data_IF_507532795244
#
_entry.id   IF_507532795244
#
_cell.length_a   1.000
_cell.length_b   1.000
_cell.length_c   1.000
_cell.angle_alpha   90.00
_cell.angle_beta   90.00
_cell.angle_gamma   90.00
#
_symmetry.space_group_name_H-M   'P 1'
#
loop_
_entity.id
_entity.type
_entity.pdbx_description
1 polymer ?
#
# COMPACT_ATOMS: atom_id res chain seq x y z
N UNK A 1 17.50 5.15 -5.44
CA UNK A 1 16.39 5.62 -6.26
C UNK A 1 16.05 6.89 -5.37
N UNK A 2 14.94 7.66 -6.50
CA UNK A 2 14.07 8.56 -5.68
C UNK A 2 12.80 7.99 -5.10
N UNK A 3 12.65 8.46 -4.35
CA UNK A 3 11.17 8.15 -3.83
C UNK A 3 10.36 9.18 -3.04
N UNK A 4 8.90 9.30 -3.87
CA UNK A 4 8.01 10.15 -3.65
C UNK A 4 7.18 9.63 -2.44
N UNK A 5 6.96 10.59 -1.11
CA UNK A 5 6.19 9.82 -0.14
C UNK A 5 4.90 10.51 -0.56
N UNK A 6 3.74 9.49 -0.38
CA UNK A 6 2.04 10.35 -0.31
C UNK A 6 1.72 9.92 1.13
N UNK A 7 1.26 10.44 1.78
CA UNK A 7 1.05 10.34 3.30
C UNK A 7 2.11 10.34 4.35
N UNK A 8 2.30 11.66 4.92
CA UNK A 8 3.28 11.62 5.98
C UNK A 8 2.97 11.76 7.09
N UNK A 9 2.17 11.18 7.82
CA UNK A 9 1.90 10.26 8.69
C UNK A 9 2.69 9.36 9.86
N UNK A 10 2.76 8.66 10.51
CA UNK A 10 3.54 8.17 11.36
C UNK A 10 4.34 6.96 10.49
N UNK A 11 3.59 6.24 9.61
CA UNK A 11 4.40 5.36 8.25
C UNK A 11 5.11 6.28 7.55
N UNK A 12 5.00 7.19 6.60
CA UNK A 12 5.64 7.77 6.12
C UNK A 12 7.25 8.30 6.88
N UNK A 13 7.26 8.61 8.22
CA UNK A 13 8.57 8.59 8.53
C UNK A 13 9.31 8.11 9.13
N UNK A 14 8.25 6.63 9.27
CA UNK A 14 8.88 5.27 8.97
C UNK A 14 9.80 4.55 7.74
N UNK A 15 8.79 5.21 6.69
CA UNK A 15 9.32 4.52 5.34
C UNK A 15 10.58 5.28 5.15
N UNK A 16 10.44 7.05 5.36
CA UNK A 16 11.48 7.70 5.18
C UNK A 16 13.08 7.52 5.73
N UNK A 17 13.11 6.87 7.20
CA UNK A 17 14.24 6.53 7.98
C UNK A 17 14.94 5.27 7.26
N UNK A 18 13.61 4.59 6.39
CA UNK A 18 14.49 3.02 6.24
C UNK A 18 14.68 3.36 5.04
N UNK A 19 14.53 4.20 4.00
CA UNK A 19 14.82 4.88 2.73
C UNK A 19 16.26 5.16 2.79
N UNK A 20 16.07 6.40 3.44
CA UNK A 20 17.20 7.33 3.92
C UNK A 20 18.70 5.73 4.48
N UNK A 21 18.22 5.23 5.71
CA UNK A 21 19.08 4.42 5.58
C UNK A 21 19.49 3.45 4.78
N UNK A 22 18.98 3.17 3.73
CA UNK A 22 19.12 1.97 2.58
C UNK A 22 19.33 2.86 1.35
N UNK A 23 20.41 4.42 1.50
CA UNK A 23 20.96 5.06 0.51
C UNK A 23 20.07 5.54 -0.53
N UNK A 24 18.71 5.60 -0.13
CA UNK A 24 17.65 6.30 -1.09
C UNK A 24 17.57 7.46 -0.86
N UNK A 25 17.16 8.43 -2.21
CA UNK A 25 17.03 9.67 -2.09
C UNK A 25 14.93 9.93 -1.65
N UNK A 26 14.74 10.87 -0.87
CA UNK A 26 13.25 11.11 -0.93
C UNK A 26 12.85 12.22 -1.17
N UNK A 27 12.46 12.83 -2.67
CA UNK A 27 12.53 13.68 -3.00
C UNK A 27 11.07 14.59 -2.94
N UNK A 28 9.98 13.93 -2.57
CA UNK A 28 9.06 14.72 -2.75
C UNK A 28 8.34 14.30 -1.14
N UNK A 29 7.46 14.77 -0.52
CA UNK A 29 6.49 14.60 0.70
C UNK A 29 4.89 15.23 0.29
N UNK A 30 4.02 14.54 0.13
CA UNK A 30 2.82 15.04 0.63
C UNK A 30 1.77 14.37 1.24
N UNK A 31 1.04 15.35 2.30
CA UNK A 31 0.24 15.15 2.85
C UNK A 31 -0.72 15.79 2.68
N UNK A 32 -2.13 15.36 3.84
CA UNK A 32 -3.47 15.66 3.52
C UNK A 32 -3.68 17.24 3.67
N UNK A 33 -3.79 17.83 2.32
CA UNK A 33 -4.14 19.36 1.95
C UNK A 33 -3.09 19.71 1.20
N UNK A 34 -2.07 18.97 0.84
CA UNK A 34 -0.96 19.79 0.22
C UNK A 34 -1.02 20.07 -1.32
N UNK A 35 -0.62 20.63 -1.92
CA UNK A 35 -0.62 20.86 -3.40
C UNK A 35 0.21 19.89 -4.35
N UNK A 36 -0.29 19.81 -5.27
CA UNK A 36 0.48 18.07 -5.91
C UNK A 36 1.31 18.63 -7.17
N UNK A 37 2.25 18.34 -6.95
CA UNK A 37 3.46 19.14 -8.33
C UNK A 37 2.59 18.28 -9.41
N UNK A 38 2.96 19.39 -10.63
CA UNK A 38 2.85 19.07 -11.83
C UNK A 38 3.64 17.76 -12.48
N UNK A 39 4.96 17.58 -12.26
CA UNK A 39 5.30 16.08 -11.92
C UNK A 39 6.15 15.83 -10.84
N UNK A 40 6.15 14.54 -10.55
CA UNK A 40 6.95 13.81 -9.39
C UNK A 40 7.99 13.15 -10.05
N UNK A 41 9.30 14.08 -9.62
CA UNK A 41 10.46 13.34 -9.70
C UNK A 41 11.33 12.54 -8.65
N UNK A 42 10.13 10.83 -8.97
CA UNK A 42 10.79 10.13 -8.08
C UNK A 42 10.84 8.63 -9.42
N UNK A 43 11.28 7.86 -8.79
CA UNK A 43 11.31 6.53 -9.35
C UNK A 43 9.70 6.15 -8.91
N UNK A 44 9.56 5.92 -8.19
CA UNK A 44 8.02 5.18 -7.51
C UNK A 44 8.02 5.72 -6.02
N UNK A 45 6.88 6.35 -5.98
CA UNK A 45 5.91 6.50 -5.25
C UNK A 45 5.32 5.68 -3.96
N UNK A 46 5.49 5.74 -2.55
CA UNK A 46 5.23 4.79 -1.92
C UNK A 46 3.91 5.74 -0.84
N UNK A 47 2.88 5.22 -0.99
CA UNK A 47 0.94 5.15 -0.25
C UNK A 47 0.82 5.18 0.77
N UNK A 48 0.75 5.37 1.81
CA UNK A 48 0.00 5.09 2.70
C UNK A 48 -0.85 6.23 3.82
N UNK A 49 -1.85 6.69 3.24
CA UNK A 49 -3.34 7.22 3.57
C UNK A 49 -3.77 6.90 4.09
N UNK A 50 -5.52 7.05 3.39
CA UNK A 50 -6.89 6.45 4.51
C UNK A 50 -7.81 6.15 3.29
N UNK A 51 -8.74 5.50 3.13
CA UNK A 51 -9.46 4.62 2.41
C UNK A 51 -10.11 5.87 1.61
N UNK A 52 -10.37 6.91 1.61
CA UNK A 52 -10.98 8.04 1.11
C UNK A 52 -10.32 8.64 0.36
N UNK A 53 -8.92 8.70 0.40
CA UNK A 53 -7.43 9.30 -0.50
C UNK A 53 -6.77 8.86 -1.30
N UNK A 54 -6.63 7.58 -1.15
CA UNK A 54 -6.15 6.73 -1.74
C UNK A 54 -6.02 6.36 -2.74
N UNK A 55 -7.42 6.01 -3.61
CA UNK A 55 -7.77 5.84 -5.26
C UNK A 55 -7.04 7.12 -5.96
N UNK A 56 -7.65 8.13 -5.11
CA UNK A 56 -7.51 9.55 -5.96
C UNK A 56 -5.56 9.94 -6.36
N UNK A 57 -4.73 9.20 -4.74
CA UNK A 57 -3.50 9.49 -4.88
C UNK A 57 -2.98 8.45 -5.60
N UNK A 58 -3.65 7.44 -5.83
CA UNK A 58 -2.42 6.72 -6.78
C UNK A 58 -2.99 6.54 -7.82
N UNK A 59 -4.06 7.26 -8.56
CA UNK A 59 -4.43 7.59 -10.28
C UNK A 59 -3.95 8.97 -10.39
N UNK A 60 -3.41 9.51 -9.67
CA UNK A 60 -2.19 11.37 -9.66
C UNK A 60 -1.13 10.40 -9.76
N UNK A 61 -0.79 9.66 -9.21
CA UNK A 61 1.11 9.10 -9.13
C UNK A 61 1.11 8.45 -10.48
N UNK A 62 0.23 7.61 -11.27
CA UNK A 62 -0.18 6.88 -12.58
C UNK A 62 -0.17 7.60 -13.77
N UNK A 63 -1.05 8.59 -13.30
CA UNK A 63 -1.18 9.90 -14.31
C UNK A 63 0.12 10.28 -14.62
N UNK A 64 0.87 10.80 -13.59
CA UNK A 64 2.30 11.31 -13.81
C UNK A 64 3.59 10.08 -14.24
N UNK A 65 3.18 9.08 -14.71
CA UNK A 65 3.93 7.96 -15.05
C UNK A 65 4.78 7.77 -14.07
N UNK A 66 4.30 7.99 -12.62
CA UNK A 66 5.25 6.89 -11.77
C UNK A 66 4.51 5.72 -10.73
N UNK A 67 5.43 4.91 -11.18
CA UNK A 67 5.32 2.96 -10.05
C UNK A 67 4.63 3.89 -9.02
N UNK A 68 3.65 2.73 -8.18
CA UNK A 68 3.39 3.27 -7.24
C UNK A 68 3.10 1.99 -6.24
N UNK A 69 3.52 1.78 -4.90
CA UNK A 69 2.90 1.32 -4.07
C UNK A 69 2.31 1.59 -2.80
N UNK A 70 1.45 0.83 -2.60
CA UNK A 70 0.26 1.27 -1.71
C UNK A 70 -0.38 0.25 -0.81
N UNK A 71 -0.03 1.01 0.65
CA UNK A 71 -0.14 0.12 1.99
C UNK A 71 -1.72 0.78 2.37
N UNK A 72 -2.25 1.55 1.83
CA UNK A 72 -3.39 1.81 2.50
C UNK A 72 -4.69 1.05 2.49
N UNK A 73 -5.06 0.65 3.41
CA UNK A 73 -6.22 -0.59 3.00
C UNK A 73 -7.75 0.04 2.81
N UNK A 74 -8.46 -0.49 2.73
CA UNK A 74 -10.23 -0.26 2.88
C UNK A 74 -10.83 0.81 1.41
N UNK A 75 -10.08 0.39 0.82
CA UNK A 75 -10.21 1.20 -0.74
C UNK A 75 -10.60 0.07 -2.04
N UNK A 76 -10.49 -1.04 -1.40
CA UNK A 76 -10.69 -2.59 -2.67
C UNK A 76 -12.31 -2.77 -3.29
N UNK A 77 -13.01 -1.66 -2.95
CA UNK A 77 -14.45 -1.47 -3.55
C UNK A 77 -13.89 -1.02 -4.94
N UNK A 78 -12.95 -0.50 -5.07
CA UNK A 78 -12.94 0.55 -6.10
C UNK A 78 -11.18 0.07 -6.62
N UNK A 79 -10.77 -0.69 -6.53
CA UNK A 79 -9.79 -2.08 -7.25
C UNK A 79 -9.74 -1.91 -8.53
N UNK A 80 -11.02 -2.33 -9.20
CA UNK A 80 -11.34 -2.25 -10.58
C UNK A 80 -11.20 -1.18 -11.09
N UNK A 81 -11.29 0.08 -10.71
CA UNK A 81 -11.41 1.28 -11.39
C UNK A 81 -9.90 1.74 -11.59
N UNK A 82 -9.26 1.31 -10.40
CA UNK A 82 -7.65 1.81 -10.55
C UNK A 82 -6.70 0.84 -11.06
N UNK A 83 -7.33 -0.44 -11.49
CA UNK A 83 -6.40 -1.47 -11.81
C UNK A 83 -6.91 -0.95 -13.51
N UNK A 84 -8.00 -0.43 -13.78
CA UNK A 84 -8.06 -0.09 -15.34
C UNK A 84 -7.50 1.67 -15.74
N UNK A 85 -7.48 2.38 -14.32
CA UNK A 85 -6.32 3.38 -14.92
C UNK A 85 -4.62 3.05 -14.97
N UNK A 86 -4.47 2.42 -14.16
CA UNK A 86 -3.01 1.66 -14.33
C UNK A 86 -2.91 1.06 -15.52
N UNK A 87 -3.70 -0.13 -16.50
CA UNK A 87 -3.69 0.00 -17.68
C UNK A 87 -3.43 0.85 -19.09
N UNK A 88 -4.54 1.96 -18.56
CA UNK A 88 -4.80 3.09 -19.39
C UNK A 88 -3.18 3.89 -19.36
N UNK A 89 -3.22 4.04 -18.08
CA UNK A 89 -1.52 4.58 -17.89
C UNK A 89 0.00 4.33 -18.55
N UNK A 90 -0.23 2.76 -18.84
CA UNK A 90 0.67 2.20 -19.07
C UNK A 90 1.57 1.69 -17.65
N UNK A 91 1.42 2.06 -16.44
CA UNK A 91 1.76 2.46 -15.23
C UNK A 91 1.80 0.77 -14.43
N UNK A 92 2.08 0.87 -13.46
CA UNK A 92 2.70 -0.30 -12.48
C UNK A 92 2.14 0.18 -10.97
N UNK A 93 1.47 -0.77 -10.48
CA UNK A 93 1.39 -0.80 -8.91
C UNK A 93 1.40 -2.27 -8.49
N UNK A 94 1.86 -1.73 -7.08
CA UNK A 94 2.14 -2.63 -6.07
C UNK A 94 0.87 -2.20 -4.99
N UNK A 95 -0.04 -3.78 -4.28
CA UNK A 95 -0.65 -2.98 -3.19
C UNK A 95 -0.91 -4.14 -2.61
N UNK A 96 -0.98 -4.02 -1.20
CA UNK A 96 -0.75 -5.54 -0.26
C UNK A 96 -1.72 -4.80 1.27
N UNK A 97 -1.99 -5.47 1.63
CA UNK A 97 -3.03 -5.18 3.09
C UNK A 97 -1.96 -5.12 4.18
N UNK A 98 -0.69 -5.98 3.69
CA UNK A 98 0.12 -6.08 4.94
C UNK A 98 1.14 -6.19 4.34
N UNK A 99 2.30 -5.78 5.00
CA UNK A 99 4.02 -5.54 4.32
C UNK A 99 5.11 -6.29 5.58
N UNK A 100 4.17 -6.86 6.07
CA UNK A 100 4.98 -7.88 7.27
C UNK A 100 5.48 -8.77 6.78
N UNK A 101 6.40 -9.52 6.66
CA UNK A 101 7.28 -10.73 6.41
C UNK A 101 6.34 -11.34 7.43
N UNK A 102 6.74 -11.51 8.62
CA UNK A 102 5.95 -12.12 9.87
C UNK A 102 4.69 -12.73 9.26
N UNK A 103 3.66 -11.54 8.70
CA UNK A 103 2.35 -11.82 8.35
C UNK A 103 1.95 -12.62 7.42
N UNK A 104 2.91 -12.37 6.22
CA UNK A 104 2.98 -13.00 5.58
C UNK A 104 2.86 -14.36 5.26
N UNK A 105 4.10 -14.84 6.27
CA UNK A 105 4.69 -16.40 6.43
C UNK A 105 2.99 -16.87 7.08
N UNK A 106 2.38 -16.19 8.22
CA UNK A 106 1.03 -16.67 8.88
C UNK A 106 -0.25 -16.43 7.32
N UNK A 107 -0.15 -16.05 6.92
CA UNK A 107 -0.92 -15.94 5.62
C UNK A 107 -0.68 -17.45 5.22
N UNK A 108 0.23 -17.47 4.63
CA UNK A 108 0.61 -18.73 3.77
C UNK A 108 0.69 -20.09 4.58
N UNK A 109 1.37 -20.00 5.56
CA UNK A 109 0.64 -21.03 6.32
C UNK A 109 -0.95 -21.55 6.87
N UNK A 110 -1.45 -20.66 7.10
CA UNK A 110 -3.21 -20.70 7.40
C UNK A 110 -3.62 -21.12 6.03
N UNK A 111 -3.32 -21.06 4.56
CA UNK A 111 -4.01 -21.01 3.23
C UNK A 111 -3.34 -22.77 3.26
N UNK A 112 -1.92 -23.29 3.65
CA UNK A 112 -1.46 -24.50 3.76
C UNK A 112 -2.33 -25.24 4.79
N UNK A 113 -2.83 -24.98 6.09
CA UNK A 113 -3.14 -25.89 6.57
C UNK A 113 -5.33 -25.75 6.15
N UNK A 114 -5.84 -24.94 5.81
CA UNK A 114 -6.85 -24.58 5.34
C UNK A 114 -7.08 -25.60 3.99
N UNK A 115 -6.22 -26.08 3.33
CA UNK A 115 -5.83 -26.68 2.20
C UNK A 115 -6.45 -28.01 2.77
N UNK A 116 -5.64 -28.97 3.69
CA UNK A 116 -5.23 -29.82 4.69
C UNK A 116 -6.40 -30.19 5.51
N UNK A 117 -7.04 -29.49 6.05
CA UNK A 117 -8.49 -29.70 6.74
C UNK A 117 -9.53 -29.64 5.73
N UNK A 118 -9.62 -29.68 4.78
CA UNK A 118 -10.44 -29.36 3.20
C UNK A 118 -11.28 -30.73 3.75
N UNK A 119 -12.58 -30.76 3.64
CA UNK A 119 -13.09 -31.93 3.74
C UNK A 119 -13.23 -33.32 5.05
N UNK A 120 -12.38 -32.57 6.08
CA UNK A 120 -12.59 -32.93 7.45
C UNK A 120 -13.84 -32.83 8.15
N UNK A 121 -13.67 -33.29 9.10
CA UNK A 121 -14.79 -32.59 10.35
C UNK A 121 -14.18 -31.89 11.32
N UNK A 122 -13.68 -30.76 11.18
CA UNK A 122 -13.69 -29.53 12.03
C UNK A 122 -14.13 -28.59 11.34
N UNK A 123 -14.48 -27.09 12.67
CA UNK A 123 -14.67 -26.21 12.57
C UNK A 123 -13.37 -25.12 12.48
N UNK A 124 -13.65 -23.96 11.56
CA UNK A 124 -12.56 -23.02 11.70
C UNK A 124 -12.99 -21.95 12.59
N UNK A 125 -12.53 -21.40 13.71
CA UNK A 125 -12.66 -19.93 14.53
C UNK A 125 -11.73 -18.72 14.17
N UNK A 126 -11.76 -17.92 13.88
CA UNK A 126 -10.79 -16.68 13.96
C UNK A 126 -11.20 -15.60 15.43
N UNK A 127 -9.92 -15.54 16.13
CA UNK A 127 -9.65 -14.37 16.54
C UNK A 127 -9.06 -13.73 16.55
N UNK A 128 -9.19 -11.96 16.43
CA UNK A 128 -8.20 -10.60 16.09
C UNK A 128 -8.42 -9.89 17.01
N UNK A 129 -7.15 -9.76 17.24
CA UNK A 129 -7.02 -8.10 17.93
C UNK A 129 -6.33 -7.22 17.47
N UNK A 130 -6.74 -6.02 17.91
CA UNK A 130 -5.99 -4.85 17.22
C UNK A 130 -5.83 -3.98 18.08
N UNK A 131 -4.81 -3.04 17.81
CA UNK A 131 -4.93 -1.58 18.90
C UNK A 131 -5.92 -0.57 18.46
N UNK A 132 -6.11 0.19 19.47
CA UNK A 132 -7.69 0.90 20.04
C UNK A 132 -7.51 1.98 18.15
N UNK A 133 -6.47 2.30 17.81
CA UNK A 133 -6.70 3.10 16.85
C UNK A 133 -6.86 2.26 14.88
N UNK A 134 -7.24 0.78 15.22
CA UNK A 134 -7.42 0.51 13.98
C UNK A 134 -8.88 0.93 13.55
N UNK A 135 -8.69 1.54 12.77
CA UNK A 135 -10.90 1.74 12.24
C UNK A 135 -11.17 0.87 11.37
#
# INVERSE_FOLDING_TARGET
>A
MKIALIGYGKMGHAVEACAQQAGHEVTCRLDLGDAWPDRLDADVAIEFTTPKTAVDNLVRCLERGVPVVCGTTGWYDRYDEVCDRCRTAAGRMLTATNFSIGMNIVFAINEHLARLMRGRPYSVAISETHHIHKL
#
